data_IF_944289253671
#
_entry.id   IF_944289253671
#
_cell.length_a   1.000
_cell.length_b   1.000
_cell.length_c   1.000
_cell.angle_alpha   90.00
_cell.angle_beta   90.00
_cell.angle_gamma   90.00
#
_symmetry.space_group_name_H-M   'P 1'
#
loop_
_entity.id
_entity.type
_entity.pdbx_description
1 polymer ?
#
# COMPACT_ATOMS: atom_id res chain seq x y z
N UNK A 1 16.13 9.57 -10.42
CA UNK A 1 16.44 9.97 -9.11
C UNK A 1 15.58 10.23 -8.39
N UNK A 2 15.59 10.20 -6.45
CA UNK A 2 14.90 10.50 -5.85
C UNK A 2 13.45 11.69 -5.63
N UNK A 3 12.80 11.65 -6.14
CA UNK A 3 11.83 12.87 -5.65
C UNK A 3 11.85 13.17 -4.49
N UNK A 4 12.10 14.25 -4.24
CA UNK A 4 11.76 14.83 -2.92
C UNK A 4 10.55 15.63 -2.78
N UNK A 5 10.01 15.04 -2.01
CA UNK A 5 8.26 15.19 -1.33
C UNK A 5 8.02 16.08 -0.50
N UNK A 6 7.10 17.26 -0.85
CA UNK A 6 6.68 18.14 -0.12
C UNK A 6 6.71 17.76 1.80
N UNK A 7 6.77 18.93 2.61
CA UNK A 7 6.16 18.66 4.20
C UNK A 7 4.61 18.39 4.43
N UNK A 8 3.99 18.86 3.18
CA UNK A 8 2.00 18.86 3.89
C UNK A 8 1.72 17.73 2.88
N UNK A 9 1.37 16.66 3.05
CA UNK A 9 0.22 15.53 2.23
C UNK A 9 -0.69 15.18 2.39
N UNK A 10 -1.51 14.54 1.83
CA UNK A 10 -2.65 14.00 2.68
C UNK A 10 -2.31 12.37 2.62
N UNK A 11 -2.71 11.85 3.51
CA UNK A 11 -2.28 10.50 4.28
C UNK A 11 -3.51 9.88 4.56
N UNK A 12 -4.04 8.71 4.21
CA UNK A 12 -4.99 7.86 4.62
C UNK A 12 -4.39 6.43 5.65
N UNK A 13 -4.93 6.17 6.77
CA UNK A 13 -4.22 5.24 7.37
C UNK A 13 -5.51 3.69 7.21
N UNK A 14 -5.18 2.90 7.04
CA UNK A 14 -5.84 1.48 6.65
C UNK A 14 -5.89 0.44 7.03
N UNK A 15 -6.52 -0.41 7.50
CA UNK A 15 -6.48 -1.70 8.07
C UNK A 15 -6.40 -2.64 7.01
N UNK A 16 -5.72 -3.43 7.37
CA UNK A 16 -5.51 -5.07 6.30
C UNK A 16 -5.05 -5.90 7.03
N UNK A 17 -5.81 -6.91 6.21
CA UNK A 17 -6.28 -8.45 7.05
C UNK A 17 -4.68 -9.05 5.87
N UNK A 18 -4.04 -9.90 6.85
CA UNK A 18 -3.24 -11.04 6.29
C UNK A 18 -3.20 -12.13 7.19
N UNK A 19 -2.78 -13.17 6.06
CA UNK A 19 -2.73 -15.04 6.70
C UNK A 19 -1.53 -15.18 5.33
N UNK A 20 -1.09 -16.36 6.32
CA UNK A 20 0.19 -16.79 5.40
C UNK A 20 -0.39 -17.51 4.51
N UNK A 21 0.07 -17.33 3.00
CA UNK A 21 -0.24 -18.68 2.42
C UNK A 21 0.64 -20.20 2.68
N UNK A 22 1.60 -19.71 2.95
CA UNK A 22 2.45 -20.87 3.08
C UNK A 22 1.73 -22.26 4.27
N UNK A 23 1.02 -21.59 5.04
CA UNK A 23 0.61 -22.07 5.98
C UNK A 23 -1.26 -21.77 6.44
N UNK A 24 -2.14 -22.92 6.06
CA UNK A 24 -3.51 -22.82 5.95
C UNK A 24 -4.13 -22.73 7.43
N UNK A 25 -2.98 -23.31 8.00
CA UNK A 25 -3.39 -22.83 9.82
C UNK A 25 -2.83 -21.46 10.45
N UNK A 26 -2.69 -21.02 9.79
CA UNK A 26 -1.64 -19.73 10.08
C UNK A 26 -2.71 -18.95 10.68
N UNK A 27 -2.69 -17.98 11.62
CA UNK A 27 -3.44 -17.15 12.20
C UNK A 27 -3.89 -15.90 10.97
N UNK A 28 -4.86 -15.43 11.00
CA UNK A 28 -5.31 -13.62 10.57
C UNK A 28 -4.82 -12.91 11.39
N UNK A 29 -3.88 -11.90 10.90
CA UNK A 29 -3.33 -10.76 11.54
C UNK A 29 -3.86 -9.70 10.87
N UNK A 30 -3.87 -8.84 11.81
CA UNK A 30 -4.26 -7.32 11.11
C UNK A 30 -3.40 -6.53 11.79
N UNK A 31 -2.94 -6.02 10.45
CA UNK A 31 -2.14 -4.48 10.03
C UNK A 31 -2.28 -3.57 10.51
N UNK A 32 -1.78 -2.29 10.55
CA UNK A 32 -2.30 -1.14 10.25
C UNK A 32 -1.62 -0.40 9.73
N UNK A 33 -1.58 0.16 9.12
CA UNK A 33 -0.79 0.94 7.71
C UNK A 33 -1.03 2.83 7.44
N UNK A 34 -0.60 3.26 7.20
CA UNK A 34 -0.46 4.87 6.64
C UNK A 34 0.23 4.71 5.39
N UNK A 35 -0.86 4.98 4.22
CA UNK A 35 -0.30 5.72 2.84
C UNK A 35 -0.22 6.86 2.76
N UNK A 36 1.07 7.49 2.22
CA UNK A 36 0.92 9.08 1.85
C UNK A 36 1.09 8.83 0.75
N UNK A 37 0.51 10.04 0.12
CA UNK A 37 -0.17 10.57 -1.38
C UNK A 37 0.86 11.88 -1.74
N UNK A 38 0.89 11.96 -3.05
CA UNK A 38 2.18 13.33 -3.73
C UNK A 38 1.18 14.34 -3.49
N UNK A 39 1.36 15.34 -4.36
CA UNK A 39 1.04 17.04 -4.56
C UNK A 39 -0.44 16.60 -4.79
N UNK A 40 -0.70 15.89 -5.63
CA UNK A 40 -2.38 15.25 -6.67
C UNK A 40 -3.33 14.93 -5.65
N UNK A 41 -2.60 14.49 -4.47
CA UNK A 41 -3.56 13.38 -3.28
C UNK A 41 -4.00 12.46 -3.83
N UNK A 42 -3.88 11.97 -4.97
CA UNK A 42 -3.91 10.65 -5.25
C UNK A 42 -3.33 9.32 -5.70
N UNK A 43 -1.85 9.98 -6.25
CA UNK A 43 -0.52 9.03 -6.46
C UNK A 43 -0.19 8.63 -4.88
N UNK A 44 0.17 7.40 -4.47
CA UNK A 44 0.87 6.62 -3.41
C UNK A 44 2.30 6.97 -3.37
N UNK A 45 3.15 7.57 -2.52
CA UNK A 45 4.14 8.04 -2.53
C UNK A 45 5.16 7.04 -1.47
N UNK A 46 4.41 6.65 -0.12
CA UNK A 46 5.03 6.72 1.04
C UNK A 46 3.78 5.57 1.47
N UNK A 47 4.52 4.61 2.42
CA UNK A 47 4.17 3.77 3.10
C UNK A 47 4.47 3.32 4.47
N UNK A 48 3.66 3.17 5.55
CA UNK A 48 4.13 3.75 7.13
C UNK A 48 3.30 2.24 8.08
N UNK A 49 3.83 1.83 8.55
CA UNK A 49 3.41 0.52 9.18
C UNK A 49 3.26 1.25 10.81
N UNK A 50 2.02 0.92 10.90
CA UNK A 50 1.56 1.50 12.71
C UNK A 50 1.47 0.65 13.58
N UNK A 51 1.38 -0.61 13.03
CA UNK A 51 1.38 -1.72 13.86
C UNK A 51 0.28 -3.11 13.47
N UNK A 52 0.37 -4.00 14.70
CA UNK A 52 -0.63 -5.30 14.56
C UNK A 52 -0.43 -6.78 14.42
N UNK A 53 1.20 -6.50 14.74
CA UNK A 53 1.91 -7.77 15.16
C UNK A 53 2.02 -7.22 16.78
N UNK A 54 2.54 -8.30 17.54
CA UNK A 54 3.23 -8.28 18.22
C UNK A 54 4.60 -7.26 18.59
N UNK A 55 4.27 -6.60 19.45
CA UNK A 55 5.81 -5.28 19.78
C UNK A 55 6.96 -6.01 19.74
N UNK A 56 8.05 -5.74 19.43
CA UNK A 56 9.54 -6.84 19.08
C UNK A 56 9.72 -8.21 18.43
N UNK A 57 8.24 -8.40 17.53
CA UNK A 57 8.31 -9.54 16.67
C UNK A 57 9.20 -9.31 16.03
N UNK A 58 9.79 -10.31 15.01
CA UNK A 58 10.62 -10.86 13.66
C UNK A 58 9.61 -10.28 12.72
N UNK A 59 7.92 -10.57 12.97
CA UNK A 59 7.02 -10.14 11.36
C UNK A 59 6.80 -8.38 11.64
N UNK A 60 7.16 -7.84 13.12
CA UNK A 60 6.68 -6.34 13.12
C UNK A 60 7.73 -5.43 12.58
N UNK A 61 9.49 -6.37 12.88
CA UNK A 61 10.14 -5.14 12.53
C UNK A 61 10.43 -5.66 10.82
N UNK A 62 10.28 -6.82 10.06
CA UNK A 62 10.04 -7.26 8.57
C UNK A 62 8.82 -6.01 7.87
N UNK A 63 7.77 -6.02 8.34
CA UNK A 63 6.36 -5.48 8.29
C UNK A 63 6.95 -3.91 8.42
N UNK A 64 7.49 -2.96 9.67
CA UNK A 64 8.38 -1.80 9.22
C UNK A 64 9.47 -1.91 8.51
N UNK A 65 10.14 -2.61 8.07
CA UNK A 65 11.23 -2.88 6.53
C UNK A 65 10.84 -2.70 5.45
N UNK A 66 9.82 -3.68 5.11
CA UNK A 66 9.25 -3.81 3.88
C UNK A 66 8.36 -2.39 3.57
N UNK A 67 8.27 -1.49 4.73
CA UNK A 67 7.38 -0.47 4.44
C UNK A 67 8.24 0.91 3.71
N UNK A 68 9.13 0.73 4.83
CA UNK A 68 10.33 1.81 4.37
C UNK A 68 11.00 1.55 2.93
N UNK A 69 11.26 0.34 2.68
CA UNK A 69 11.60 -0.25 1.16
C UNK A 69 11.00 0.67 0.17
N UNK A 70 9.61 0.13 0.34
CA UNK A 70 8.58 0.33 -0.84
C UNK A 70 8.21 1.66 -0.87
N UNK A 71 8.73 3.12 0.64
CA UNK A 71 8.37 4.09 0.42
C UNK A 71 9.85 4.72 -0.27
N UNK A 72 10.69 4.17 0.02
CA UNK A 72 11.75 4.70 -0.40
C UNK A 72 11.89 4.12 -2.37
N UNK A 73 11.85 2.98 -2.83
CA UNK A 73 11.26 2.34 -4.18
C UNK A 73 10.15 3.26 -4.87
N UNK A 74 9.21 4.16 -4.19
CA UNK A 74 8.04 4.62 -4.90
C UNK A 74 8.61 5.96 -4.89
N UNK A 75 9.50 6.88 -4.54
CA UNK A 75 10.07 7.94 -4.41
C UNK A 75 11.32 7.94 -5.78
N UNK A 76 11.59 6.79 -6.42
CA UNK A 76 12.47 6.49 -7.07
C UNK A 76 11.75 6.95 -9.09
N UNK A 77 12.23 8.29 -9.84
CA UNK A 77 12.04 8.45 -11.08
C UNK A 77 11.30 7.12 -11.64
N UNK A 78 10.42 6.90 -12.50
CA UNK A 78 10.06 5.89 -13.59
C UNK A 78 9.45 4.50 -12.42
N UNK A 79 9.27 4.85 -11.20
CA UNK A 79 8.60 3.65 -10.35
C UNK A 79 7.18 4.08 -10.42
N UNK A 80 6.27 2.90 -11.07
CA UNK A 80 4.40 3.26 -11.39
C UNK A 80 4.38 1.48 -10.74
N UNK A 81 3.62 2.07 -9.64
CA UNK A 81 3.50 1.09 -8.50
C UNK A 81 2.62 -0.71 -9.48
N UNK A 82 1.78 0.05 -10.27
CA UNK A 82 0.97 -1.18 -11.10
C UNK A 82 1.84 -2.12 -12.00
N UNK A 83 3.10 -1.55 -12.58
CA UNK A 83 4.36 -1.86 -13.59
C UNK A 83 4.81 -3.36 -11.90
N UNK A 84 5.24 -2.62 -11.02
CA UNK A 84 5.98 -3.24 -9.95
C UNK A 84 4.58 -4.48 -9.48
N UNK A 85 3.77 -4.22 -9.14
CA UNK A 85 2.51 -4.99 -8.77
C UNK A 85 2.70 -6.51 -9.52
N UNK A 86 2.57 -6.32 -11.17
CA UNK A 86 2.68 -7.39 -11.50
C UNK A 86 4.29 -8.37 -11.96
N UNK A 87 5.31 -7.69 -11.36
CA UNK A 87 6.06 -8.54 -11.44
C UNK A 87 6.31 -9.45 -9.89
N UNK A 88 4.93 -8.97 -8.93
CA UNK A 88 4.99 -9.94 -7.68
C UNK A 88 4.15 -10.92 -7.69
N UNK A 89 4.62 -12.28 -6.81
CA UNK A 89 3.87 -13.77 -6.95
C UNK A 89 2.63 -13.34 -6.18
N UNK A 90 1.76 -14.36 -7.44
CA UNK A 90 0.51 -14.62 -6.89
C UNK A 90 -0.12 -16.21 -6.46
N UNK A 91 -1.03 -16.29 -6.06
CA UNK A 91 -1.43 -17.36 -5.52
C UNK A 91 -2.65 -17.83 -6.07
N UNK A 92 -3.20 -19.14 -5.91
CA UNK A 92 -4.46 -19.20 -6.36
C UNK A 92 -5.34 -19.31 -5.56
N UNK A 93 -6.49 -18.31 -5.10
CA UNK A 93 -7.44 -18.17 -3.67
C UNK A 93 -8.24 -19.27 -3.76
N UNK A 94 -8.56 -19.52 -2.56
CA UNK A 94 -9.62 -20.33 -2.25
C UNK A 94 -10.99 -20.40 -2.79
N UNK A 95 -10.91 -19.00 -3.74
CA UNK A 95 -12.30 -18.72 -4.61
C UNK A 95 -12.02 -19.06 -5.87
N UNK A 96 -12.77 -19.53 -6.74
CA UNK A 96 -12.59 -20.25 -8.43
C UNK A 96 -12.23 -18.87 -8.96
N UNK A 97 -11.05 -18.92 -9.96
CA UNK A 97 -10.79 -17.76 -10.54
C UNK A 97 -10.36 -16.53 -10.33
N UNK A 98 -10.00 -16.41 -8.93
CA UNK A 98 -9.37 -15.72 -7.94
C UNK A 98 -8.28 -15.49 -7.87
N UNK A 99 -7.36 -14.54 -7.62
CA UNK A 99 -5.59 -14.73 -7.57
C UNK A 99 -5.84 -13.56 -6.64
N UNK A 100 -4.96 -14.06 -5.43
CA UNK A 100 -4.75 -13.22 -4.06
C UNK A 100 -3.08 -13.13 -3.99
N UNK A 101 -2.10 -12.44 -3.22
CA UNK A 101 -1.04 -11.61 -3.31
C UNK A 101 -0.69 -12.97 -1.96
N UNK A 102 0.63 -13.70 -3.25
CA UNK A 102 1.57 -14.97 -2.35
C UNK A 102 2.72 -14.67 -1.37
N UNK A 103 2.48 -13.37 -0.36
CA UNK A 103 3.29 -12.43 0.20
C UNK A 103 2.87 -10.86 1.01
N UNK A 104 3.27 -10.80 1.97
CA UNK A 104 3.05 -9.39 2.56
C UNK A 104 3.22 -8.48 1.52
N UNK A 105 4.45 -8.28 0.84
CA UNK A 105 4.91 -7.23 -0.19
C UNK A 105 3.47 -7.39 -1.04
N UNK A 106 3.36 -8.16 -1.41
CA UNK A 106 2.01 -8.13 -2.35
C UNK A 106 1.04 -7.72 -1.75
N UNK A 107 0.37 -7.92 -0.66
CA UNK A 107 -0.51 -7.13 0.03
C UNK A 107 -0.32 -5.80 0.27
N UNK A 108 0.49 -5.76 1.22
CA UNK A 108 0.45 -3.93 0.87
C UNK A 108 0.63 -3.06 -0.54
N UNK A 109 1.37 -3.62 -1.72
CA UNK A 109 1.35 -3.09 -2.79
C UNK A 109 -0.20 -3.39 -3.31
N UNK A 110 -1.03 -4.12 -3.17
CA UNK A 110 -2.10 -3.95 -3.62
C UNK A 110 -3.25 -2.94 -2.65
N UNK A 111 -2.81 -2.76 -1.42
CA UNK A 111 -3.12 -1.31 -0.43
C UNK A 111 -2.91 -0.23 -1.43
N UNK A 112 -1.18 -0.40 -1.55
CA UNK A 112 -1.06 0.92 -2.50
C UNK A 112 -1.88 1.72 -3.90
N UNK A 113 -2.10 0.22 -4.64
CA UNK A 113 -3.12 0.54 -5.46
C UNK A 113 -4.48 1.11 -5.33
N UNK A 114 -4.86 0.67 -4.21
CA UNK A 114 -6.73 1.44 -3.79
C UNK A 114 -6.47 2.56 -3.37
N UNK A 115 -7.32 3.39 -4.38
CA UNK A 115 -7.45 5.07 -4.35
C UNK A 115 -8.05 5.64 -2.85
N UNK A 116 -7.70 6.84 -2.84
CA UNK A 116 -8.10 7.10 -1.20
C UNK A 116 -9.71 7.56 -1.28
N UNK A 117 -10.06 7.44 -0.36
CA UNK A 117 -11.55 7.92 0.17
C UNK A 117 -11.81 9.14 -0.43
N UNK A 118 -11.32 10.21 -0.42
CA UNK A 118 -11.13 11.34 -1.07
C UNK A 118 -11.16 11.30 -2.53
N UNK A 119 -10.90 10.41 -3.35
CA UNK A 119 -10.92 10.33 -4.58
C UNK A 119 -11.74 11.73 -5.37
N UNK A 120 -12.97 10.96 -5.30
CA UNK A 120 -13.87 11.53 -6.01
C UNK A 120 -14.07 13.06 -5.99
N UNK A 121 -13.55 14.01 -4.86
CA UNK A 121 -13.59 15.34 -4.11
C UNK A 121 -12.57 15.78 -5.04
N UNK A 122 -11.44 14.89 -5.14
CA UNK A 122 -10.26 15.80 -6.00
C UNK A 122 -10.81 15.98 -7.59
N UNK A 123 -11.38 14.64 -7.90
CA UNK A 123 -11.57 14.71 -9.37
C UNK A 123 -12.82 15.75 -9.61
N UNK A 124 -13.84 15.78 -9.09
CA UNK A 124 -14.58 16.75 -9.26
C UNK A 124 -14.90 17.98 -8.64
N UNK A 125 -13.37 18.62 -8.01
CA UNK A 125 -12.86 20.24 -8.20
C UNK A 125 -12.21 20.29 -9.11
N UNK A 126 -12.18 19.74 -10.17
CA UNK A 126 -11.25 19.81 -11.39
C UNK A 126 -12.25 20.94 -12.58
N UNK A 127 -13.45 20.63 -12.32
CA UNK A 127 -14.53 21.10 -13.29
C UNK A 127 -15.53 21.86 -12.66
N UNK A 128 -15.51 23.01 -13.20
CA UNK A 128 -16.03 24.25 -13.33
C UNK A 128 -15.73 25.56 -13.54
N UNK A 129 -16.36 26.39 -14.71
CA UNK A 129 -15.78 27.76 -14.99
C UNK A 129 -16.98 28.51 -13.98
N UNK A 130 -16.61 29.36 -13.43
CA UNK A 130 -16.91 30.65 -12.60
C UNK A 130 -17.98 31.24 -13.77
N UNK A 131 -19.00 31.66 -13.41
CA UNK A 131 -20.36 32.33 -13.64
C UNK A 131 -19.77 34.19 -13.99
#
# INVERSE_FOLDING_TARGET
MRKQLSNRRRSESRRVKWRSPLDAMAPENTIHITVGFDEDGLTPREIFYDGGYRSGSDLETLASDICIMLSIFLQHDGVVIDDFAKSLAVERSRYPNAEEPASLVGVLVAQLRQPPSWTDAVLGSGGGPTP
#
